data_IF_614295571527
#
_entry.id   IF_614295571527
#
_cell.length_a   1.000
_cell.length_b   1.000
_cell.length_c   1.000
_cell.angle_alpha   90.00
_cell.angle_beta   90.00
_cell.angle_gamma   90.00
#
_symmetry.space_group_name_H-M   'P 1'
#
loop_
_entity.id
_entity.type
_entity.pdbx_description
1 polymer ?
#
# COMPACT_ATOMS: atom_id res chain seq x y z
N UNK A 1 -27.20 -10.01 -18.46
CA UNK A 1 -26.31 -11.00 -19.15
C UNK A 1 -24.92 -9.94 -19.76
N UNK A 2 -23.84 -9.46 -19.21
CA UNK A 2 -22.78 -8.45 -19.57
C UNK A 2 -21.75 -9.23 -20.67
N UNK A 3 -21.57 -8.77 -21.84
CA UNK A 3 -20.50 -9.21 -22.24
C UNK A 3 -19.50 -8.96 -22.18
N UNK A 4 -18.60 -9.48 -21.23
CA UNK A 4 -17.22 -9.19 -20.96
C UNK A 4 -16.54 -9.21 -22.23
N UNK A 5 -16.26 -7.98 -22.96
CA UNK A 5 -15.21 -7.97 -23.63
C UNK A 5 -14.11 -8.59 -23.91
N UNK A 6 -13.65 -9.92 -23.93
CA UNK A 6 -12.29 -10.78 -24.15
C UNK A 6 -11.61 -9.99 -25.14
N UNK A 7 -11.87 -8.50 -25.90
CA UNK A 7 -10.85 -8.36 -26.66
C UNK A 7 -9.68 -7.00 -26.10
N UNK A 8 -9.92 -6.76 -24.84
CA UNK A 8 -9.56 -5.92 -24.06
C UNK A 8 -8.63 -6.45 -23.02
N UNK A 9 -8.50 -7.46 -22.59
CA UNK A 9 -7.28 -7.97 -21.65
C UNK A 9 -5.95 -8.29 -22.65
N UNK A 10 -5.73 -8.41 -23.52
CA UNK A 10 -4.62 -8.23 -24.17
C UNK A 10 -4.22 -7.13 -24.22
N UNK A 11 -4.69 -6.11 -24.80
CA UNK A 11 -3.92 -4.49 -24.94
C UNK A 11 -3.97 -3.71 -23.69
N UNK A 12 -4.79 -4.51 -22.50
CA UNK A 12 -4.39 -3.66 -20.75
C UNK A 12 -2.91 -4.45 -20.33
N UNK A 13 -2.74 -5.45 -20.63
CA UNK A 13 -1.59 -6.35 -19.85
C UNK A 13 -0.15 -6.21 -20.94
N UNK A 14 -0.10 -5.83 -22.24
CA UNK A 14 0.96 -4.79 -22.50
C UNK A 14 0.90 -3.59 -22.24
N UNK A 15 0.21 -3.10 -22.03
CA UNK A 15 0.07 -1.22 -21.54
C UNK A 15 0.49 -1.02 -20.01
N UNK A 16 -0.23 -2.06 -19.47
CA UNK A 16 -0.12 -2.01 -17.78
C UNK A 16 0.31 -3.21 -17.00
N UNK A 17 0.01 -4.91 -17.49
CA UNK A 17 0.67 -5.74 -16.35
C UNK A 17 1.70 -6.25 -16.80
N UNK A 18 2.05 -7.65 -17.35
CA UNK A 18 3.29 -8.46 -17.25
C UNK A 18 3.87 -7.98 -18.61
N UNK A 19 3.45 -7.74 -19.39
CA UNK A 19 3.73 -7.56 -21.25
C UNK A 19 4.27 -6.76 -21.48
N UNK A 20 4.70 -5.90 -20.42
CA UNK A 20 5.22 -4.52 -21.05
C UNK A 20 6.55 -4.29 -21.50
N UNK A 21 6.54 -3.37 -22.69
CA UNK A 21 7.90 -3.65 -23.15
C UNK A 21 9.24 -3.07 -22.76
N UNK A 22 9.15 -2.46 -22.01
CA UNK A 22 9.96 -1.89 -21.41
C UNK A 22 10.81 -2.65 -19.92
N UNK A 23 10.05 -3.64 -19.40
CA UNK A 23 9.88 -4.29 -17.94
C UNK A 23 11.78 -4.62 -18.35
N UNK A 24 12.29 -4.74 -17.07
CA UNK A 24 13.68 -4.79 -17.17
C UNK A 24 14.91 -4.49 -17.34
N UNK A 25 14.44 -3.42 -18.07
CA UNK A 25 15.03 -2.24 -18.92
C UNK A 25 16.09 -1.46 -18.02
N UNK A 26 15.65 -1.45 -16.40
CA UNK A 26 15.92 -0.79 -15.36
C UNK A 26 16.68 -1.17 -14.50
N UNK A 27 18.00 -1.04 -14.02
CA UNK A 27 18.57 -1.82 -13.16
C UNK A 27 17.77 -1.83 -11.38
N UNK A 28 17.22 -2.80 -10.88
CA UNK A 28 16.37 -2.88 -9.85
C UNK A 28 17.28 -2.49 -8.20
N UNK A 29 18.36 -3.49 -8.60
CA UNK A 29 19.80 -3.00 -7.13
C UNK A 29 19.78 -1.60 -6.72
N UNK A 30 19.46 -1.13 -5.23
CA UNK A 30 19.95 0.15 -4.89
C UNK A 30 18.24 0.71 -5.75
N UNK A 31 17.27 0.57 -5.84
CA UNK A 31 16.29 1.67 -6.09
C UNK A 31 15.12 1.58 -5.08
N UNK A 32 15.64 1.55 -3.66
CA UNK A 32 15.24 1.35 -2.33
C UNK A 32 15.71 2.46 -1.86
N UNK A 33 15.11 3.48 -1.14
CA UNK A 33 15.58 4.29 0.39
C UNK A 33 16.00 3.41 1.36
N UNK A 34 17.04 3.79 1.81
CA UNK A 34 17.36 3.64 2.99
C UNK A 34 15.95 3.70 4.48
N UNK A 35 15.84 2.88 4.97
CA UNK A 35 14.72 2.95 5.83
C UNK A 35 15.00 1.50 6.93
N UNK A 36 15.06 2.08 8.60
CA UNK A 36 15.03 1.04 9.45
C UNK A 36 14.10 1.01 10.28
N UNK A 37 13.20 1.46 10.05
CA UNK A 37 11.81 0.89 10.55
C UNK A 37 10.46 0.89 9.51
N UNK A 38 9.62 0.26 9.62
CA UNK A 38 8.51 0.27 8.63
C UNK A 38 7.36 0.04 9.26
N UNK A 39 6.17 1.04 9.43
CA UNK A 39 4.90 1.31 10.26
C UNK A 39 4.01 0.97 8.89
N UNK A 40 2.91 -0.24 8.95
CA UNK A 40 1.87 -0.39 7.99
C UNK A 40 0.47 -0.21 8.79
N UNK A 41 -0.26 0.82 8.38
CA UNK A 41 -1.44 1.22 8.73
C UNK A 41 -2.18 -0.38 8.26
N UNK A 42 -3.36 -0.69 8.40
CA UNK A 42 -4.53 -1.58 8.15
C UNK A 42 -5.52 -0.69 7.93
N UNK A 43 -6.14 -1.10 6.48
CA UNK A 43 -7.53 0.55 6.38
C UNK A 43 -7.63 0.51 5.22
N UNK A 44 -9.02 -0.43 5.37
CA UNK A 44 -10.05 -0.27 3.80
C UNK A 44 -9.71 -1.21 2.98
N UNK A 45 -9.83 -1.63 1.67
CA UNK A 45 -9.52 -2.29 0.87
C UNK A 45 -9.25 -1.18 -0.31
N UNK A 46 -8.09 -1.85 -1.22
CA UNK A 46 -7.27 -1.19 -2.20
C UNK A 46 -8.73 0.03 -3.40
N UNK A 47 -9.83 -0.74 -3.32
CA UNK A 47 -10.33 -0.46 -4.28
C UNK A 47 -11.07 0.61 -3.96
N UNK A 48 -11.27 1.04 -2.73
CA UNK A 48 -11.74 2.55 -1.84
C UNK A 48 -10.30 3.55 -1.77
N UNK A 49 -9.45 3.49 -1.83
CA UNK A 49 -8.46 3.93 -1.61
C UNK A 49 -8.04 4.95 -2.76
N UNK A 50 -8.16 6.24 -2.11
CA UNK A 50 -7.84 7.36 -3.33
C UNK A 50 -6.60 7.60 -3.68
N UNK A 51 -5.95 8.04 -4.48
CA UNK A 51 -4.57 8.33 -5.41
C UNK A 51 -3.72 8.77 -4.14
N UNK A 52 -4.15 9.33 -3.32
CA UNK A 52 -3.18 9.39 -1.76
C UNK A 52 -3.83 9.76 -0.81
N UNK A 53 -3.72 7.90 0.00
CA UNK A 53 -4.59 7.29 0.82
C UNK A 53 -3.88 8.39 2.04
N UNK A 54 -3.18 8.44 2.38
CA UNK A 54 -1.95 9.66 3.39
C UNK A 54 -2.54 11.30 3.69
N UNK A 55 -3.09 11.60 2.47
CA UNK A 55 -3.80 13.05 2.41
C UNK A 55 -4.59 12.94 2.08
N UNK A 56 -5.76 12.24 2.02
CA UNK A 56 -7.25 11.93 1.97
C UNK A 56 -7.74 12.78 3.14
N UNK A 57 -9.08 13.79 2.50
CA UNK A 57 -9.76 14.60 3.80
C UNK A 57 -11.08 13.48 4.01
N UNK A 58 -11.54 12.63 2.84
CA UNK A 58 -12.65 11.39 3.03
C UNK A 58 -11.82 10.55 4.03
N UNK A 59 -10.93 10.39 4.56
CA UNK A 59 -9.76 9.09 5.36
C UNK A 59 -9.68 9.72 6.33
N UNK A 60 -9.98 10.48 7.38
CA UNK A 60 -9.31 10.76 8.14
C UNK A 60 -7.76 10.17 9.09
N UNK A 61 -8.49 9.14 9.41
CA UNK A 61 -7.03 8.37 10.17
C UNK A 61 -5.54 8.22 9.62
N UNK A 62 -5.57 7.58 7.94
CA UNK A 62 -4.60 7.46 7.50
C UNK A 62 -3.60 8.85 7.23
N UNK A 63 -4.52 10.46 7.46
CA UNK A 63 -4.15 11.62 7.25
C UNK A 63 -3.76 12.04 8.79
N UNK A 64 -4.09 11.61 9.74
CA UNK A 64 -3.64 11.92 11.12
C UNK A 64 -2.53 11.08 11.39
N UNK A 65 -2.32 10.00 11.14
CA UNK A 65 -1.13 9.14 11.42
C UNK A 65 -0.18 9.55 10.94
N UNK A 66 -0.13 9.99 9.20
CA UNK A 66 0.61 10.57 8.71
C UNK A 66 1.13 11.46 9.04
N UNK A 67 0.63 12.60 9.68
CA UNK A 67 0.07 14.44 10.12
C UNK A 67 1.23 13.92 11.08
N UNK A 68 1.23 13.58 12.26
CA UNK A 68 1.66 12.61 13.75
C UNK A 68 2.66 12.56 13.42
N UNK A 69 3.42 10.98 12.69
CA UNK A 69 4.44 11.11 12.20
C UNK A 69 5.37 11.55 11.66
N UNK A 70 4.87 12.81 10.70
CA UNK A 70 5.77 13.61 10.57
C UNK A 70 6.25 15.11 11.34
N UNK A 71 4.90 15.37 12.44
CA UNK A 71 5.28 15.98 13.70
C UNK A 71 6.17 15.90 14.41
N UNK A 72 6.30 14.33 14.53
CA UNK A 72 7.62 13.57 16.12
C UNK A 72 8.71 13.40 15.03
N UNK A 73 9.20 13.87 13.72
CA UNK A 73 10.39 12.96 12.68
C UNK A 73 11.40 13.02 13.51
N UNK A 74 11.44 14.65 14.53
CA UNK A 74 12.84 14.63 15.09
C UNK A 74 12.72 14.28 16.10
N UNK A 75 11.68 13.42 17.12
CA UNK A 75 11.62 13.25 18.58
C UNK A 75 11.88 11.60 18.28
N UNK A 76 11.17 10.75 17.14
CA UNK A 76 11.83 9.73 17.13
C UNK A 76 13.09 9.63 17.03
N UNK A 77 13.71 8.64 17.46
CA UNK A 77 15.79 8.30 17.54
C UNK A 77 15.79 9.03 16.85
N UNK A 78 16.66 9.64 16.40
CA UNK A 78 17.70 10.74 15.46
C UNK A 78 17.97 9.92 13.84
N UNK A 79 18.02 8.58 14.55
CA UNK A 79 18.88 7.27 13.50
C UNK A 79 18.01 6.45 13.18
N UNK A 80 16.91 6.58 13.50
CA UNK A 80 15.71 5.52 12.75
C UNK A 80 14.94 6.52 11.83
N UNK A 81 14.66 6.13 10.70
CA UNK A 81 14.03 6.58 9.19
C UNK A 81 13.09 5.49 9.44
N UNK A 82 11.79 6.24 10.04
CA UNK A 82 10.37 5.17 9.65
C UNK A 82 10.03 5.59 8.41
N UNK A 83 9.48 4.84 7.98
CA UNK A 83 8.48 4.61 6.49
C UNK A 83 7.06 3.75 7.05
N UNK A 84 6.03 4.90 6.40
CA UNK A 84 4.53 4.40 6.69
C UNK A 84 4.12 4.09 5.45
N UNK A 85 3.29 3.00 5.36
CA UNK A 85 2.59 2.35 4.29
C UNK A 85 0.86 1.80 4.70
N UNK A 86 -0.11 2.12 4.18
CA UNK A 86 -1.13 1.64 4.03
C UNK A 86 -0.83 0.02 3.52
N UNK A 87 -2.12 -0.77 4.65
CA UNK A 87 -2.33 -2.09 3.53
C UNK A 87 -3.64 -2.40 4.10
N UNK A 88 -3.94 -3.35 3.37
CA UNK A 88 -5.53 -3.54 3.62
C UNK A 88 -6.22 -3.76 4.91
N UNK A 89 -6.60 -3.03 5.04
CA UNK A 89 -7.71 -3.67 6.57
C UNK A 89 -9.01 -4.12 6.60
N UNK A 90 -9.50 -5.54 6.66
CA UNK A 90 -10.14 -5.80 6.28
C UNK A 90 -11.31 -6.63 7.24
N UNK A 91 -12.75 -6.33 8.24
CA UNK A 91 -12.70 -6.87 9.11
C UNK A 91 -13.26 -8.67 8.95
N UNK A 92 -12.70 -9.40 9.97
CA UNK A 92 -12.72 -10.66 9.81
C UNK A 92 -11.72 -11.35 9.33
N UNK A 93 -10.97 -10.57 8.73
CA UNK A 93 -9.08 -11.43 8.46
C UNK A 93 -8.16 -11.20 9.28
N UNK A 94 -7.01 -11.71 8.87
CA UNK A 94 -5.78 -11.30 9.96
C UNK A 94 -5.47 -10.25 10.21
N UNK A 95 -6.07 -9.35 9.51
CA UNK A 95 -6.30 -7.66 10.14
C UNK A 95 -7.21 -6.68 9.54
N UNK A 96 -7.83 -5.94 10.67
CA UNK A 96 -8.70 -5.37 10.71
C UNK A 96 -8.47 -3.88 10.66
N UNK A 97 -9.56 -2.69 10.18
CA UNK A 97 -9.38 -1.79 9.89
C UNK A 97 -8.87 -0.96 11.24
N UNK A 98 -7.55 0.25 11.22
CA UNK A 98 -7.07 0.58 12.64
C UNK A 98 -5.98 -0.54 12.74
N UNK A 99 -5.35 -1.45 12.48
CA UNK A 99 -4.26 -2.46 13.01
C UNK A 99 -3.37 -1.67 12.20
N UNK A 100 -1.91 -1.84 13.36
CA UNK A 100 -0.52 -1.08 13.03
C UNK A 100 0.24 -1.98 13.17
N UNK A 101 1.01 -2.60 12.10
CA UNK A 101 1.63 -3.81 12.05
C UNK A 101 3.24 -2.86 12.46
N UNK A 102 4.47 -3.23 12.91
CA UNK A 102 5.45 -2.44 13.22
C UNK A 102 6.92 -3.49 12.74
N UNK A 103 7.42 -3.12 11.84
CA UNK A 103 8.96 -3.94 11.31
C UNK A 103 10.30 -3.49 11.55
N UNK A 104 11.03 -3.54 12.21
CA UNK A 104 11.41 -5.10 12.95
C UNK A 104 10.51 -5.73 13.78
N UNK A 105 10.02 -4.90 14.34
CA UNK A 105 9.56 -5.60 15.73
C UNK A 105 8.60 -6.97 15.57
N UNK A 106 8.56 -6.66 14.41
CA UNK A 106 6.87 -8.10 14.33
C UNK A 106 6.35 -8.00 15.23
N UNK A 107 5.58 -6.65 15.72
CA UNK A 107 4.45 -6.56 16.32
C UNK A 107 2.97 -5.61 15.48
N UNK A 108 1.98 -6.51 16.08
CA UNK A 108 0.42 -5.77 15.70
C UNK A 108 0.07 -5.25 16.84
N UNK A 109 -0.25 -3.24 16.58
CA UNK A 109 -1.12 -3.24 17.85
C UNK A 109 -2.36 -2.90 16.56
N UNK A 110 -3.78 -3.36 17.82
CA UNK A 110 -5.14 -3.59 17.02
C UNK A 110 -6.18 -2.45 17.12
N UNK A 111 -6.57 -1.97 16.56
CA UNK A 111 -7.65 -0.94 16.08
C UNK A 111 -7.57 0.84 17.10
N UNK A 112 -6.30 0.88 16.25
CA UNK A 112 -6.23 2.09 16.39
C UNK A 112 -7.04 3.82 15.78
N UNK A 113 -6.87 4.09 16.48
CA UNK A 113 -8.56 5.16 16.27
C UNK A 113 -7.86 7.05 16.36
N UNK A 114 -8.35 7.72 15.67
CA UNK A 114 -7.94 9.27 14.88
C UNK A 114 -7.86 9.54 16.51
N UNK A 115 -8.71 9.37 17.21
CA UNK A 115 -8.61 9.76 18.84
C UNK A 115 -7.05 9.68 19.59
N UNK A 116 -6.56 8.81 19.46
CA UNK A 116 -5.61 7.59 19.77
C UNK A 116 -4.29 7.82 19.35
N UNK A 117 -3.93 8.70 18.06
CA UNK A 117 -2.98 8.70 16.94
C UNK A 117 -1.53 9.34 17.80
N UNK A 118 -1.97 10.09 18.10
CA UNK A 118 -1.19 10.82 19.11
C UNK A 118 -0.76 10.69 20.45
N UNK A 119 -1.29 9.39 21.32
CA UNK A 119 -0.92 8.82 22.39
C UNK A 119 0.11 7.49 21.78
N UNK A 120 -0.40 6.83 20.49
CA UNK A 120 0.61 5.96 20.14
C UNK A 120 1.93 6.30 19.20
N UNK A 121 1.78 7.17 18.51
CA UNK A 121 2.93 7.98 18.20
C UNK A 121 3.86 8.57 19.33
N UNK A 122 3.17 8.77 20.42
CA UNK A 122 4.59 8.74 21.72
C UNK A 122 4.80 8.29 22.23
N UNK A 123 3.93 7.04 22.75
CA UNK A 123 4.52 5.77 23.40
C UNK A 123 5.36 4.85 22.49
N UNK A 124 4.68 4.48 21.37
CA UNK A 124 4.97 3.24 20.72
C UNK A 124 6.40 3.98 20.16
N UNK A 125 6.38 4.84 18.86
CA UNK A 125 7.21 5.22 18.01
C UNK A 125 8.32 6.37 19.05
N UNK A 126 8.00 7.22 19.77
CA UNK A 126 9.15 7.86 20.29
C UNK A 126 9.68 7.39 21.33
N UNK A 127 8.68 7.04 22.22
CA UNK A 127 9.34 6.20 23.69
C UNK A 127 9.74 5.23 23.54
N UNK A 128 9.28 4.45 22.65
CA UNK A 128 9.67 2.71 22.14
C UNK A 128 8.69 1.72 23.52
N UNK A 129 7.74 2.52 24.18
CA UNK A 129 6.85 1.60 25.11
C UNK A 129 5.61 1.07 24.26
N UNK A 130 5.20 -0.47 25.17
CA UNK A 130 3.76 -0.68 24.68
C UNK A 130 2.96 0.68 24.41
N UNK A 131 1.88 0.67 23.35
CA UNK A 131 0.65 1.43 23.54
C UNK A 131 -0.24 1.43 24.68
N UNK A 132 -0.25 2.65 25.84
CA UNK A 132 -0.99 1.86 27.42
C UNK A 132 -2.36 1.81 27.46
N UNK A 133 -2.78 2.44 25.82
CA UNK A 133 -4.08 1.96 25.82
C UNK A 133 -4.82 1.01 24.50
N UNK A 134 -3.59 0.23 24.30
CA UNK A 134 -3.75 -0.53 23.23
C UNK A 134 -3.60 -2.09 23.30
N UNK A 135 -4.17 -2.80 23.17
CA UNK A 135 -3.64 -4.71 22.64
C UNK A 135 -2.85 -4.33 22.02
N UNK A 136 -1.39 -5.33 21.90
CA UNK A 136 -0.70 -5.91 21.04
C UNK A 136 -0.47 -7.31 21.21
N UNK A 137 0.32 -7.96 19.81
CA UNK A 137 0.11 -9.09 19.81
C UNK A 137 1.85 -9.20 18.52
N UNK A 138 2.49 -10.18 18.92
CA UNK A 138 3.23 -10.41 17.98
C UNK A 138 2.86 -11.44 17.00
N UNK A 139 3.62 -10.54 15.49
CA UNK A 139 3.05 -11.18 14.76
C UNK A 139 3.98 -12.62 14.00
N UNK A 140 3.74 -13.30 13.08
CA UNK A 140 4.35 -14.65 12.97
C UNK A 140 4.61 -15.05 11.37
N UNK A 141 5.78 -15.58 11.10
CA UNK A 141 5.95 -16.60 9.92
C UNK A 141 6.51 -15.00 8.62
N UNK A 142 6.26 -15.57 7.64
CA UNK A 142 6.89 -14.41 6.66
C UNK A 142 5.49 -12.98 6.33
N UNK A 143 5.39 -12.22 6.18
CA UNK A 143 4.74 -11.41 5.51
C UNK A 143 4.87 -10.32 4.02
N UNK A 144 4.04 -10.71 3.11
CA UNK A 144 3.98 -10.53 2.02
C UNK A 144 3.12 -9.33 1.53
N UNK A 145 3.65 -7.91 0.89
CA UNK A 145 3.38 -7.12 0.84
C UNK A 145 2.83 -6.39 -0.62
N UNK A 146 2.11 -6.73 -0.98
CA UNK A 146 1.88 -6.53 -2.94
C UNK A 146 1.58 -5.04 -2.82
N UNK A 147 1.63 -4.34 -3.98
CA UNK A 147 1.68 -3.10 -4.31
C UNK A 147 0.18 -3.44 -5.03
N UNK A 148 -0.79 -2.88 -4.71
CA UNK A 148 -2.14 -3.12 -5.74
C UNK A 148 -2.88 -1.63 -5.36
N UNK A 149 -2.57 -0.44 -5.60
CA UNK A 149 -3.33 0.79 -5.20
C UNK A 149 -2.98 1.45 -6.89
N UNK A 150 -4.25 0.51 -7.43
CA UNK A 150 -4.87 1.01 -9.06
C UNK A 150 -4.81 2.54 -8.95
N UNK A 151 -5.47 3.62 -7.98
CA UNK A 151 -6.04 4.62 -7.98
C UNK A 151 -4.66 5.92 -7.73
N UNK A 152 -3.48 5.39 -7.41
CA UNK A 152 -2.39 5.81 -7.07
C UNK A 152 -1.18 5.24 -8.89
N UNK A 153 -1.43 4.28 -9.28
CA UNK A 153 -0.92 3.63 -10.13
C UNK A 153 -1.33 2.41 -10.92
N UNK A 154 -2.15 3.07 -11.95
CA UNK A 154 -2.61 1.53 -12.92
C UNK A 154 -1.87 0.54 -13.01
N UNK A 155 -0.93 0.39 -13.08
CA UNK A 155 0.29 -1.05 -13.43
C UNK A 155 0.19 -1.93 -12.36
N UNK A 156 -0.06 -0.84 -10.77
CA UNK A 156 0.01 -1.71 -9.40
C UNK A 156 -1.52 -1.92 -9.52
N UNK A 157 -2.63 -0.91 -9.70
CA UNK A 157 -3.46 -1.83 -9.98
C UNK A 157 -3.93 -3.20 -10.17
N UNK A 158 -3.47 -3.32 -11.85
CA UNK A 158 -3.61 -4.17 -13.03
C UNK A 158 -2.47 -5.66 -12.44
N UNK A 159 -0.88 -5.51 -11.78
CA UNK A 159 -0.41 -6.49 -11.53
C UNK A 159 -0.60 -6.78 -10.13
N UNK A 160 -1.23 -5.87 -8.88
CA UNK A 160 -0.66 -6.44 -8.02
C UNK A 160 -1.98 -7.20 -7.45
N UNK A 161 -3.31 -7.48 -7.47
CA UNK A 161 -4.48 -8.45 -7.63
C UNK A 161 -4.08 -10.01 -8.29
N UNK A 162 -3.81 -9.74 -9.75
CA UNK A 162 -2.95 -11.11 -9.60
C UNK A 162 -1.90 -11.76 -8.79
N UNK A 163 -0.70 -11.12 -8.57
CA UNK A 163 0.42 -11.66 -8.03
C UNK A 163 -0.29 -12.09 -6.66
N UNK A 164 -1.30 -11.10 -5.81
CA UNK A 164 -1.91 -11.94 -4.33
C UNK A 164 -2.67 -12.75 -4.43
N UNK A 165 -3.48 -12.89 -5.62
CA UNK A 165 -3.95 -14.17 -6.21
C UNK A 165 -3.23 -15.75 -6.08
N UNK A 166 -2.03 -15.38 -6.81
CA UNK A 166 -1.05 -15.99 -7.17
C UNK A 166 -0.07 -16.81 -6.03
N UNK A 167 0.29 -15.63 -5.24
CA UNK A 167 0.59 -15.93 -3.64
C UNK A 167 -0.19 -16.86 -2.99
N UNK A 168 -1.62 -16.49 -2.69
CA UNK A 168 -2.72 -17.29 -1.66
C UNK A 168 -2.77 -18.38 -2.57
N UNK A 169 -2.85 -18.79 -3.88
CA UNK A 169 -2.99 -20.28 -4.52
C UNK A 169 -1.79 -20.94 -3.90
N UNK A 170 -0.56 -20.87 -4.29
CA UNK A 170 0.77 -21.04 -4.40
C UNK A 170 1.28 -21.53 -2.48
N UNK A 171 0.91 -20.64 -1.87
CA UNK A 171 0.71 -20.87 -0.45
C UNK A 171 -0.09 -22.24 0.09
N UNK A 172 -1.34 -22.05 -0.72
CA UNK A 172 -2.40 -22.92 0.05
C UNK A 172 -1.69 -24.32 -0.63
N UNK A 173 -1.67 -24.39 -2.08
CA UNK A 173 -0.56 -25.65 -2.56
C UNK A 173 0.23 -26.17 -1.72
N UNK A 174 0.83 -25.36 -1.33
CA UNK A 174 2.56 -25.88 -0.05
C UNK A 174 1.42 -26.20 1.64
N UNK A 175 0.73 -25.55 1.67
CA UNK A 175 0.27 -25.54 3.42
C UNK A 175 0.93 -24.48 4.21
N UNK A 176 1.11 -23.48 3.35
CA UNK A 176 1.62 -22.79 3.55
C UNK A 176 0.82 -21.46 4.82
N UNK A 177 -0.40 -21.99 4.73
CA UNK A 177 -1.03 -20.69 4.98
C UNK A 177 -1.53 -20.11 6.44
N UNK A 178 -1.31 -20.69 7.25
CA UNK A 178 -0.41 -20.15 8.60
C UNK A 178 0.63 -19.72 8.62
N UNK A 179 1.78 -19.60 7.64
CA UNK A 179 3.07 -19.25 8.19
C UNK A 179 3.16 -17.85 6.85
N UNK A 180 2.52 -17.87 6.03
CA UNK A 180 2.84 -16.79 4.72
C UNK A 180 1.11 -15.77 5.11
N UNK A 181 1.49 -14.76 4.93
CA UNK A 181 0.51 -13.55 5.08
C UNK A 181 0.80 -12.82 3.66
N UNK A 182 -0.57 -12.57 3.08
CA UNK A 182 -0.07 -11.77 1.71
C UNK A 182 -1.28 -11.01 1.90
N UNK A 183 -0.83 -9.25 1.51
CA UNK A 183 -1.46 -8.20 2.24
C UNK A 183 -1.50 -7.29 0.70
N UNK A 184 -2.43 -6.63 0.35
CA UNK A 184 -2.43 -5.77 -0.67
C UNK A 184 -1.88 -4.42 0.18
N UNK A 185 -1.07 -3.55 -0.44
CA UNK A 185 -0.35 -2.02 0.11
C UNK A 185 -0.32 -1.31 -0.69
N UNK A 186 -0.83 0.27 -0.47
CA UNK A 186 -0.33 1.12 -0.98
C UNK A 186 0.98 1.51 -1.84
N UNK A 187 1.16 2.31 -2.40
CA UNK A 187 2.35 2.37 -3.51
C UNK A 187 3.56 2.35 -2.87
N UNK A 188 4.04 1.17 -2.95
CA UNK A 188 5.67 0.89 -2.30
C UNK A 188 6.45 0.87 -3.60
N UNK A 189 6.67 1.55 -4.68
CA UNK A 189 7.86 1.38 -5.50
C UNK A 189 7.70 2.52 -7.01
N UNK A 190 8.61 2.72 -7.46
CA UNK A 190 8.14 2.93 -8.50
C UNK A 190 7.55 2.36 -10.02
N UNK A 191 6.21 3.01 -10.30
CA UNK A 191 5.51 2.80 -11.32
C UNK A 191 6.23 1.77 -12.26
N UNK A 192 7.67 2.34 -13.20
CA UNK A 192 8.36 1.84 -13.79
C UNK A 192 9.08 -0.02 -13.70
N UNK A 193 8.99 -0.60 -12.21
CA UNK A 193 9.48 -1.47 -11.07
C UNK A 193 7.87 -2.15 -10.96
N UNK A 194 7.31 -1.97 -11.70
CA UNK A 194 5.61 -2.41 -11.38
C UNK A 194 5.38 -4.14 -11.77
N UNK A 195 4.64 -4.92 -10.54
CA UNK A 195 5.20 -6.15 -9.54
C UNK A 195 6.08 -5.87 -8.75
N UNK A 196 5.66 -4.57 -7.76
CA UNK A 196 6.08 -4.55 -6.65
C UNK A 196 5.62 -5.03 -5.53
N UNK A 197 6.78 -5.98 -4.81
CA UNK A 197 6.34 -5.99 -3.18
C UNK A 197 7.52 -6.17 -2.41
N UNK A 198 6.90 -6.56 -1.11
CA UNK A 198 7.96 -6.89 0.23
C UNK A 198 7.62 -7.75 0.75
N UNK A 199 8.75 -8.75 1.13
CA UNK A 199 8.67 -9.59 1.89
C UNK A 199 9.21 -9.52 3.06
N UNK A 200 8.70 -9.57 4.58
CA UNK A 200 9.02 -9.41 5.57
C UNK A 200 9.69 -10.70 6.14
N UNK A 201 10.44 -11.62 6.84
CA UNK A 201 10.81 -12.97 6.70
C UNK A 201 11.64 -12.91 7.75
N UNK A 202 11.48 -13.58 9.12
CA UNK A 202 12.72 -14.14 10.10
C UNK A 202 13.45 -15.01 9.01
N UNK A 203 14.68 -14.62 9.38
CA UNK A 203 16.33 -15.28 8.78
C UNK A 203 16.09 -16.64 9.30
N UNK A 204 17.11 -17.21 9.37
CA UNK A 204 17.56 -18.49 10.01
C UNK A 204 17.93 -18.59 11.39
N UNK A 205 18.70 -17.16 11.23
CA UNK A 205 19.07 -16.83 12.43
C UNK A 205 18.68 -15.94 13.57
N UNK A 206 17.39 -16.06 13.43
CA UNK A 206 16.16 -15.02 14.22
C UNK A 206 15.94 -13.54 13.74
N UNK A 207 16.56 -13.24 12.98
CA UNK A 207 16.90 -11.64 12.63
C UNK A 207 15.61 -11.56 11.25
N UNK A 208 15.46 -10.62 11.62
CA UNK A 208 13.82 -10.16 10.48
C UNK A 208 14.87 -9.59 9.45
N UNK A 209 14.18 -9.68 8.36
CA UNK A 209 14.95 -9.07 6.97
C UNK A 209 13.46 -8.58 6.17
N UNK A 210 13.65 -7.49 5.45
CA UNK A 210 12.58 -6.80 4.90
C UNK A 210 13.46 -6.77 3.32
N UNK A 211 12.96 -7.41 2.49
CA UNK A 211 13.14 -7.53 0.93
C UNK A 211 12.54 -6.65 -0.08
N UNK A 212 13.11 -5.95 -1.26
CA UNK A 212 11.96 -5.21 -1.85
C UNK A 212 12.17 -6.09 -3.27
N UNK A 213 11.21 -6.22 -3.72
CA UNK A 213 10.92 -6.71 -5.37
C UNK A 213 10.52 -6.00 -6.16
N UNK A 214 11.14 -5.43 -7.65
CA UNK A 214 9.95 -5.04 -8.65
C UNK A 214 9.83 -5.79 -9.60
N UNK A 215 9.32 -5.75 -10.69
CA UNK A 215 9.08 -6.91 -11.94
C UNK A 215 8.66 -7.66 -11.64
N UNK A 216 8.36 -8.46 -10.63
CA UNK A 216 7.84 -9.36 -10.14
C UNK A 216 6.50 -9.98 -10.70
N UNK A 217 6.45 -11.17 -11.50
CA UNK A 217 5.13 -11.78 -12.27
C UNK A 217 4.96 -12.80 -11.72
N UNK A 218 3.77 -13.53 -12.10
CA UNK A 218 2.98 -14.78 -11.95
C UNK A 218 3.96 -15.99 -11.40
N UNK A 219 4.54 -16.45 -12.43
CA UNK A 219 5.56 -17.71 -12.94
C UNK A 219 7.00 -16.93 -11.46
N UNK A 220 7.50 -16.02 -11.18
CA UNK A 220 8.21 -15.92 -10.25
C UNK A 220 7.58 -16.04 -8.49
N UNK A 221 6.36 -16.40 -8.17
CA UNK A 221 6.03 -16.22 -6.95
C UNK A 221 6.20 -18.04 -6.39
N UNK A 222 6.18 -19.26 -7.12
CA UNK A 222 6.72 -20.40 -7.02
C UNK A 222 8.29 -20.13 -6.49
N UNK A 223 9.07 -19.14 -6.79
CA UNK A 223 10.78 -19.16 -7.03
C UNK A 223 11.07 -18.14 -5.47
N UNK A 224 9.59 -17.24 -5.30
CA UNK A 224 10.01 -16.76 -4.14
C UNK A 224 9.19 -17.07 -2.94
N UNK A 225 8.74 -17.82 -3.03
CA UNK A 225 8.09 -18.93 -2.06
C UNK A 225 9.26 -20.33 -1.71
N UNK A 226 9.50 -20.63 -2.42
CA UNK A 226 10.72 -21.66 -2.44
C UNK A 226 12.10 -21.36 -1.96
N UNK A 227 12.63 -20.32 -2.73
CA UNK A 227 13.55 -19.92 -2.63
C UNK A 227 13.73 -18.93 -1.57
N UNK A 228 13.37 -17.68 -1.57
CA UNK A 228 13.50 -16.53 -0.32
C UNK A 228 12.55 -17.42 1.12
N UNK A 229 11.40 -17.66 0.93
CA UNK A 229 10.77 -17.79 2.36
C UNK A 229 11.41 -18.54 2.34
N UNK A 230 11.30 -19.85 1.73
CA UNK A 230 11.73 -21.49 2.14
C UNK A 230 13.08 -21.43 2.55
N UNK A 231 14.04 -21.07 1.86
CA UNK A 231 15.66 -20.79 2.64
C UNK A 231 16.43 -19.78 3.01
N UNK A 232 16.06 -18.51 2.61
CA UNK A 232 16.20 -17.09 2.90
C UNK A 232 17.65 -16.81 1.66
N UNK A 233 16.83 -17.47 0.70
CA UNK A 233 17.67 -17.31 -0.19
C UNK A 233 17.42 -15.83 -1.47
N UNK A 234 17.99 -15.12 -1.67
CA UNK A 234 17.25 -13.49 -2.53
C UNK A 234 17.39 -14.21 -3.76
N UNK A 235 16.60 -13.70 -4.53
CA UNK A 235 16.11 -13.51 -6.13
C UNK A 235 16.26 -12.67 -7.11
N UNK A 236 18.24 -12.24 -6.81
CA UNK A 236 18.55 -10.77 -7.25
C UNK A 236 18.02 -10.54 -8.59
N UNK A 237 17.69 -11.39 -9.31
CA UNK A 237 17.45 -10.00 -10.64
C UNK A 237 16.00 -9.82 -10.82
N UNK A 238 15.29 -9.71 -9.30
CA UNK A 238 13.94 -9.51 -8.94
C UNK A 238 14.25 -8.12 -7.79
N UNK A 239 15.74 -8.17 -6.76
CA UNK A 239 15.54 -7.80 -5.81
C UNK A 239 16.15 -6.11 -5.66
N UNK A 240 15.26 -5.15 -5.24
CA UNK A 240 15.74 -3.92 -5.16
C UNK A 240 16.36 -3.46 -4.23
N UNK A 241 16.68 -4.07 -2.94
CA UNK A 241 16.84 -3.33 -1.51
C UNK A 241 16.56 -4.01 -0.52
N UNK A 242 16.88 -3.46 0.68
CA UNK A 242 16.46 -4.57 1.73
C UNK A 242 16.48 -3.55 2.98
N UNK A 243 15.55 -3.37 4.08
CA UNK A 243 15.44 -2.72 5.31
C UNK A 243 16.43 -2.50 6.06
N UNK A 244 16.76 -1.55 6.76
CA UNK A 244 18.31 -1.30 7.21
C UNK A 244 19.49 -1.18 6.74
N UNK A 245 19.48 -1.32 5.66
CA UNK A 245 21.21 -1.37 4.53
C UNK A 245 21.02 -0.25 3.61
N UNK A 246 21.82 0.06 3.76
CA UNK A 246 21.53 1.79 3.13
C UNK A 246 22.22 0.96 1.28
N UNK A 247 21.78 1.91 0.67
CA UNK A 247 22.17 1.59 -1.14
C UNK A 247 23.66 1.08 -1.41
N UNK A 248 24.97 1.68 -0.74
CA UNK A 248 25.94 1.58 -0.97
C UNK A 248 26.89 0.71 -0.37
N UNK A 249 26.03 0.13 0.61
CA UNK A 249 26.61 -1.38 1.23
C UNK A 249 25.76 -2.58 0.51
N UNK A 250 24.78 -2.43 -0.06
CA UNK A 250 23.67 -3.86 -0.67
C UNK A 250 24.52 -4.26 -1.55
N UNK A 251 25.22 -3.15 -2.50
CA UNK A 251 25.79 -3.40 -4.12
C UNK A 251 27.04 -4.23 -3.51
N UNK A 252 28.29 -4.21 -2.27
CA UNK A 252 29.26 -4.57 -1.91
C UNK A 252 28.84 -6.04 -1.32
N UNK A 253 28.00 -5.60 -0.74
CA UNK A 253 27.80 -7.27 0.20
C UNK A 253 27.09 -8.40 -1.04
N UNK A 254 26.70 -7.90 -2.28
CA UNK A 254 26.53 -8.89 -3.64
C UNK A 254 28.06 -8.90 -3.99
N UNK A 255 29.20 -8.63 -4.24
CA UNK A 255 30.17 -8.50 -4.64
C UNK A 255 31.19 -9.72 -3.58
N UNK A 256 30.78 -9.50 -2.34
CA UNK A 256 31.25 -11.06 -1.31
C UNK A 256 31.32 -12.00 -1.07
N UNK A 257 30.15 -12.86 -1.94
CA UNK A 257 29.54 -14.11 -2.09
C UNK A 257 30.04 -14.68 -2.93
N UNK A 258 31.24 -14.68 -3.36
CA UNK A 258 32.17 -15.71 -4.65
C UNK A 258 33.11 -16.11 -3.76
N UNK A 259 32.72 -17.90 -3.81
CA UNK A 259 33.52 -18.47 -3.38
C UNK A 259 35.56 -18.61 -4.39
N UNK A 260 36.16 -18.42 -3.53
CA UNK A 260 37.53 -18.35 -3.78
C UNK A 260 38.22 -19.10 -5.02
N UNK A 261 38.63 -18.75 -6.09
CA UNK A 261 39.79 -19.38 -6.92
C UNK A 261 40.85 -18.57 -6.57
N UNK A 262 42.25 -18.80 -5.81
CA UNK A 262 43.54 -18.05 -6.00
C UNK A 262 43.85 -17.60 -7.34
N UNK A 263 44.06 -16.68 -7.37
CA UNK A 263 45.56 -16.26 -8.00
C UNK A 263 46.06 -14.88 -7.50
N UNK A 264 47.06 -14.74 -7.51
CA UNK A 264 48.11 -13.45 -6.50
C UNK A 264 48.46 -12.36 -7.88
N UNK A 265 48.19 -10.76 -6.85
CA UNK A 265 49.10 -9.96 -6.94
C UNK A 265 48.57 -8.75 -6.10
N UNK A 266 50.27 -8.50 -5.75
CA UNK A 266 50.41 -7.22 -4.59
C UNK A 266 50.70 -6.41 -5.42
N UNK A 267 49.59 -5.10 -4.02
CA UNK A 267 50.03 -3.85 -3.88
C UNK A 267 49.80 -2.51 -4.92
N UNK A 268 49.03 -1.48 -4.09
CA UNK A 268 49.78 -0.09 -4.11
C UNK A 268 48.76 0.75 -3.55
N UNK A 269 49.41 1.52 -2.28
CA UNK A 269 48.63 1.91 -0.95
C UNK A 269 48.94 4.02 -1.08
N UNK A 270 47.51 4.61 -0.84
CA UNK A 270 47.48 5.89 -0.60
C UNK A 270 47.80 7.12 -1.66
N UNK A 271 47.40 8.52 -1.15
CA UNK A 271 46.66 8.78 0.14
C UNK A 271 45.26 9.76 0.23
N UNK A 272 44.48 9.81 1.18
CA UNK A 272 43.46 10.92 1.16
C UNK A 272 43.72 11.71 0.77
N UNK A 273 42.90 12.84 0.43
CA UNK A 273 42.64 14.29 0.22
C UNK A 273 41.42 14.71 1.02
N UNK A 274 41.25 15.97 2.12
CA UNK A 274 40.14 16.58 2.85
C UNK A 274 39.97 17.93 2.09
N UNK A 275 38.67 18.01 1.69
CA UNK A 275 38.27 18.91 2.04
C UNK A 275 36.41 19.43 2.21
N UNK A 276 36.23 20.11 3.81
CA UNK A 276 35.13 20.85 4.19
C UNK A 276 34.26 21.17 2.79
N UNK A 277 33.08 20.97 2.99
CA UNK A 277 31.82 22.42 3.29
C UNK A 277 30.64 21.84 3.21
N UNK A 278 29.87 22.13 3.82
CA UNK A 278 28.68 22.37 4.18
C UNK A 278 27.87 23.32 3.63
N UNK A 279 26.52 22.91 3.32
CA UNK A 279 25.62 23.26 2.57
C UNK A 279 24.35 22.43 3.07
N UNK A 280 23.58 22.85 3.83
CA UNK A 280 22.45 22.61 4.70
C UNK A 280 21.57 22.36 3.02
N UNK A 281 20.74 21.41 2.59
CA UNK A 281 19.39 21.75 2.11
C UNK A 281 18.24 20.78 2.93
N UNK A 282 17.67 20.87 3.59
CA UNK A 282 15.88 20.45 3.55
C UNK A 282 15.31 20.38 2.59
N UNK A 283 15.47 18.43 2.04
CA UNK A 283 14.33 18.46 0.68
C UNK A 283 13.62 17.42 1.59
N UNK A 284 12.88 17.59 2.27
CA UNK A 284 11.20 15.95 2.19
C UNK A 284 11.26 15.58 0.53
N UNK A 285 11.67 14.41 -0.13
CA UNK A 285 11.28 14.09 -0.85
C UNK A 285 9.80 13.71 -0.69
N UNK A 286 9.02 14.14 -2.14
CA UNK A 286 7.86 13.47 -2.14
C UNK A 286 8.09 12.67 -3.21
N UNK A 287 7.09 11.35 -2.99
CA UNK A 287 7.68 10.21 -4.14
C UNK A 287 7.89 10.23 -5.62
N UNK A 288 8.17 11.54 -5.80
CA UNK A 288 8.16 12.22 -7.45
C UNK A 288 9.49 13.01 -7.98
N UNK A 289 10.47 12.82 -7.37
CA UNK A 289 12.09 13.40 -8.26
C UNK A 289 13.58 12.42 -7.91
N UNK A 290 13.48 11.27 -8.47
CA UNK A 290 14.45 10.81 -8.99
C UNK A 290 15.78 11.64 -9.27
N UNK A 291 16.82 11.09 -9.22
CA UNK A 291 18.10 12.14 -9.12
C UNK A 291 18.68 12.45 -10.86
N UNK A 292 17.62 12.34 -11.84
CA UNK A 292 17.92 12.91 -12.89
C UNK A 292 16.24 13.75 -13.19
N UNK A 293 16.40 14.52 -13.44
CA UNK A 293 15.02 15.80 -13.50
C UNK A 293 14.37 15.48 -15.10
N UNK A 294 13.35 14.37 -14.77
CA UNK A 294 12.22 14.09 -15.75
C UNK A 294 10.56 14.39 -14.52
N UNK A 295 10.37 15.74 -15.02
CA UNK A 295 9.13 15.97 -14.19
C UNK A 295 7.66 15.09 -15.32
N UNK A 296 7.47 14.11 -15.28
CA UNK A 296 6.47 13.50 -16.10
C UNK A 296 5.16 13.28 -15.70
N UNK A 297 4.36 14.41 -15.18
CA UNK A 297 2.88 14.25 -14.95
C UNK A 297 2.36 15.42 -16.04
N UNK A 298 2.20 15.15 -17.45
CA UNK A 298 1.49 16.11 -18.43
C UNK A 298 0.49 16.14 -18.48
N UNK A 299 -0.34 17.24 -17.34
CA UNK A 299 -1.25 17.54 -17.35
C UNK A 299 -1.70 18.10 -19.35
N UNK A 300 -2.55 17.41 -20.02
CA UNK A 300 -3.38 17.66 -20.92
C UNK A 300 -4.45 19.39 -20.72
N UNK A 301 -3.65 20.47 -20.48
CA UNK A 301 -4.33 21.35 -20.48
C UNK A 301 -4.42 21.94 -21.99
N UNK A 302 -5.64 22.07 -22.57
CA UNK A 302 -5.83 23.12 -23.71
C UNK A 302 -5.77 24.65 -23.76
N UNK A 303 -5.02 25.04 -24.11
CA UNK A 303 -5.25 26.75 -24.05
C UNK A 303 -6.36 27.06 -24.73
N UNK A 304 -7.16 28.07 -24.75
CA UNK A 304 -7.39 29.45 -25.13
C UNK A 304 -6.97 30.48 -24.55
N UNK A 305 -6.65 31.53 -25.39
CA UNK A 305 -5.80 32.55 -24.81
C UNK A 305 -7.06 33.39 -24.66
N UNK A 306 -6.61 34.62 -23.67
CA UNK A 306 -7.07 35.86 -23.21
C UNK A 306 -8.28 36.79 -24.10
N UNK A 307 -8.95 37.43 -23.27
CA UNK A 307 -9.25 38.88 -24.22
C UNK A 307 -11.10 38.77 -22.68
N UNK A 308 -10.48 40.26 -22.05
CA UNK A 308 -11.39 41.50 -21.16
C UNK A 308 -12.92 41.63 -21.44
N UNK A 309 -13.12 41.82 -20.40
CA UNK A 309 -14.22 42.91 -20.18
C UNK A 309 -15.56 42.75 -19.42
N UNK A 310 -15.83 43.62 -18.42
CA UNK A 310 -17.52 43.21 -16.96
C UNK A 310 -18.54 43.30 -18.47
N UNK A 311 -19.37 43.00 -17.98
CA UNK A 311 -20.84 43.55 -17.04
C UNK A 311 -21.91 42.40 -16.74
N UNK A 312 -22.65 43.54 -15.58
CA UNK A 312 -23.40 42.95 -14.98
C UNK A 312 -24.80 42.41 -16.30
N UNK A 313 -25.46 41.14 -15.36
CA UNK A 313 -27.11 41.10 -15.10
C UNK A 313 -27.91 41.50 -16.36
N UNK A 314 -28.71 40.19 -16.73
CA UNK A 314 -30.40 40.48 -17.16
C UNK A 314 -30.90 39.12 -17.52
N UNK A 315 -32.13 38.85 -16.24
CA UNK A 315 -33.62 37.83 -16.62
C UNK A 315 -33.43 38.36 -17.72
N UNK A 316 -34.48 37.32 -19.04
CA UNK A 316 -35.70 37.18 -19.71
C UNK A 316 -35.91 35.81 -19.68
N UNK A 317 -36.83 35.41 -18.88
CA UNK A 317 -38.38 34.08 -19.16
C UNK A 317 -38.47 34.05 -20.26
N UNK A 318 -38.59 32.89 -20.86
CA UNK A 318 -39.75 32.53 -21.33
C UNK A 318 -40.17 31.20 -20.92
N UNK A 319 -41.56 30.79 -20.84
CA UNK A 319 -42.06 29.22 -20.46
C UNK A 319 -42.95 28.94 -21.80
N UNK A 320 -42.99 27.91 -22.08
CA UNK A 320 -43.96 26.89 -21.97
C UNK A 320 -43.89 25.43 -23.06
N UNK A 321 -44.24 24.29 -21.60
CA UNK A 321 -44.40 23.07 -22.46
C UNK A 321 -44.62 21.88 -21.18
N UNK A 322 -45.76 21.92 -21.09
CA UNK A 322 -46.37 20.90 -20.10
C UNK A 322 -46.41 19.36 -21.15
N UNK A 323 -46.32 18.47 -20.87
CA UNK A 323 -46.66 17.04 -20.94
C UNK A 323 -45.67 16.14 -21.27
N UNK A 324 -45.61 15.14 -20.76
CA UNK A 324 -46.03 13.99 -20.06
C UNK A 324 -45.53 13.34 -18.34
N UNK A 325 -46.41 13.29 -17.79
CA UNK A 325 -46.47 12.91 -16.53
C UNK A 325 -46.36 10.91 -16.70
N UNK A 326 -45.91 10.68 -17.16
CA UNK A 326 -45.79 9.01 -17.21
C UNK A 326 -44.62 8.57 -17.55
N UNK A 327 -43.41 9.04 -17.52
CA UNK A 327 -42.13 8.05 -17.62
C UNK A 327 -41.03 8.06 -16.59
N UNK A 328 -41.11 8.48 -15.00
CA UNK A 328 -40.33 8.55 -14.13
C UNK A 328 -40.46 8.01 -12.53
N UNK A 329 -40.48 6.71 -13.40
CA UNK A 329 -41.06 5.79 -11.91
C UNK A 329 -39.60 4.51 -12.20
N UNK A 330 -38.75 4.76 -13.31
CA UNK A 330 -37.83 3.29 -13.52
C UNK A 330 -36.70 3.29 -12.96
N UNK A 331 -36.08 4.68 -12.45
CA UNK A 331 -34.75 4.86 -12.64
C UNK A 331 -34.52 5.08 -10.88
N UNK A 332 -34.92 3.96 -10.11
CA UNK A 332 -35.03 3.85 -8.52
C UNK A 332 -35.07 2.42 -8.27
N UNK A 333 -34.41 1.49 -9.02
CA UNK A 333 -33.59 0.41 -8.41
C UNK A 333 -32.18 0.72 -8.64
N UNK A 334 -32.07 1.16 -7.41
CA UNK A 334 -30.52 0.27 -7.42
C UNK A 334 -29.92 -0.71 -6.70
N UNK A 335 -28.64 -1.43 -7.27
CA UNK A 335 -28.38 -2.41 -7.11
C UNK A 335 -28.37 -2.47 -5.46
N UNK A 336 -29.46 -3.43 -4.78
CA UNK A 336 -28.89 -3.89 -3.54
C UNK A 336 -27.99 -5.13 -3.05
N UNK A 337 -27.30 -5.22 -2.24
CA UNK A 337 -26.51 -6.40 -2.01
C UNK A 337 -27.08 -6.57 -1.91
N UNK A 338 -26.40 -8.03 -0.90
CA UNK A 338 -27.54 -9.52 0.06
C UNK A 338 -27.39 -9.24 1.05
N UNK A 339 -26.19 -8.46 1.70
CA UNK A 339 -26.22 -7.79 3.21
C UNK A 339 -27.10 -6.92 3.53
N UNK A 340 -27.63 -5.80 2.56
CA UNK A 340 -28.45 -5.10 2.63
C UNK A 340 -29.93 -5.35 2.98
N UNK A 341 -30.26 -6.13 2.27
CA UNK A 341 -31.51 -7.25 1.97
C UNK A 341 -31.65 -8.04 3.32
N UNK A 342 -30.84 -8.73 3.96
CA UNK A 342 -30.38 -9.73 4.91
C UNK A 342 -30.17 -8.40 6.21
N UNK A 343 -30.03 -7.27 6.40
CA UNK A 343 -30.13 -6.26 7.54
C UNK A 343 -31.46 -5.99 7.24
N UNK A 344 -32.18 -5.31 6.19
CA UNK A 344 -33.27 -5.04 6.38
C UNK A 344 -34.99 -5.95 6.80
N UNK A 345 -34.13 -6.75 6.39
CA UNK A 345 -35.23 -7.82 6.73
C UNK A 345 -35.00 -8.07 8.76
N UNK A 346 -33.99 -8.22 9.01
CA UNK A 346 -33.34 -8.67 10.19
C UNK A 346 -33.93 -7.36 10.95
N UNK A 347 -34.22 -6.09 10.83
CA UNK A 347 -35.15 -5.04 11.19
C UNK A 347 -36.65 -4.93 11.14
N UNK A 348 -37.06 -5.56 10.19
CA UNK A 348 -38.14 -5.34 10.20
C UNK A 348 -38.65 -6.67 11.04
N UNK A 349 -38.25 -8.00 11.06
CA UNK A 349 -38.39 -8.91 11.85
C UNK A 349 -38.55 -8.43 13.56
N UNK A 350 -37.36 -7.82 14.11
CA UNK A 350 -37.36 -6.82 15.17
C UNK A 350 -38.44 -5.94 15.51
N UNK A 351 -39.07 -5.77 15.02
CA UNK A 351 -40.08 -4.58 14.74
C UNK A 351 -41.47 -5.31 14.82
N UNK A 352 -40.90 -6.22 13.97
CA UNK A 352 -42.50 -7.09 14.11
C UNK A 352 -42.85 -8.18 15.73
N UNK A 353 -41.62 -8.41 16.00
CA UNK A 353 -41.54 -9.48 17.08
C UNK A 353 -41.88 -8.55 18.52
N UNK A 354 -41.40 -7.23 18.57
CA UNK A 354 -41.45 -6.04 19.30
C UNK A 354 -43.42 -5.73 19.09
N UNK A 355 -43.68 -5.27 18.28
CA UNK A 355 -45.28 -5.12 18.00
C UNK A 355 -45.96 -6.46 18.36
N UNK A 356 -45.62 -8.02 18.21
CA UNK A 356 -46.08 -9.13 18.97
C UNK A 356 -45.96 -9.06 20.13
N UNK A 357 -45.12 -8.56 21.24
CA UNK A 357 -45.11 -8.23 22.21
C UNK A 357 -45.50 -7.93 22.57
N UNK A 358 -45.58 -6.57 22.68
CA UNK A 358 -46.39 -5.12 22.76
C UNK A 358 -48.21 -5.45 22.78
N UNK A 359 -48.43 -6.45 21.35
CA UNK A 359 -49.71 -6.55 21.79
C UNK A 359 -50.50 -7.53 22.59
N UNK A 360 -49.68 -8.46 22.78
CA UNK A 360 -49.63 -9.53 23.95
C UNK A 360 -49.76 -9.46 25.23
N UNK A 361 -48.75 -8.34 25.68
CA UNK A 361 -48.58 -7.48 26.87
C UNK A 361 -50.10 -6.83 27.19
N UNK A 362 -50.44 -6.02 26.14
CA UNK A 362 -51.67 -4.97 26.23
C UNK A 362 -53.20 -5.89 26.56
N UNK A 363 -52.83 -7.32 26.02
CA UNK A 363 -54.38 -8.14 25.91
C UNK A 363 -54.30 -9.07 27.26
N UNK A 364 -53.23 -8.75 28.01
CA UNK A 364 -52.77 -9.78 29.10
C UNK A 364 -52.99 -8.83 30.68
N UNK A 365 -53.57 -7.54 30.62
CA UNK A 365 -53.72 -6.58 31.82
C UNK A 365 -55.08 -5.61 30.98
#
# INVERSE_FOLDING_TARGET
MASDDLSTLPAEDEKYGFQRSEMYETKLAGTVDAYDRHVFLCYKTPEVWPSRVEGSESDPLPKFFASALKARKNDIAVKVRTKLTVCEGREGTEFSDGDVLIFPEMIKYRGLKESDVDSFVDDVLVNNKPWASGVHEALTGSHVFVCAHGSRDRRCGVCGPVLIDKFREEAELRGLTNQVFVSPCSHVGGHKYAGNLIIYSPGSDGILTGHWYGYVTPDDVPELLDQHIGKGEIIERLWRGQMGVSSEEGEKINDQKLPNGEDNKKSEEKPQENGNQIQNNENFSGCCQGANGFTCCKDVSLEQNSGSEEKKLKETTEACGKKDALGRLSSLIGKWEQSDVLAAAAVVGAVATVAVAYSLYRRSG
#
